data_IF_597621430391
#
_entry.id   IF_597621430391
#
_cell.length_a   1.000
_cell.length_b   1.000
_cell.length_c   1.000
_cell.angle_alpha   90.00
_cell.angle_beta   90.00
_cell.angle_gamma   90.00
#
_symmetry.space_group_name_H-M   'P 1'
#
loop_
_entity.id
_entity.type
_entity.pdbx_description
1 polymer ?
#
# COMPACT_ATOMS: atom_id res chain seq x y z
N UNK A 1 -31.47 33.17 -65.33
CA UNK A 1 -30.59 33.69 -64.41
C UNK A 1 -30.96 32.43 -63.11
N UNK A 2 -30.02 31.90 -63.03
CA UNK A 2 -29.99 30.53 -62.20
C UNK A 2 -29.18 30.99 -60.98
N UNK A 3 -29.71 31.27 -59.95
CA UNK A 3 -28.87 31.04 -58.79
C UNK A 3 -28.39 29.86 -58.03
N UNK A 4 -26.94 29.37 -58.58
CA UNK A 4 -26.82 28.17 -57.66
C UNK A 4 -26.35 28.74 -55.96
N UNK A 5 -27.16 27.93 -55.27
CA UNK A 5 -27.04 27.81 -53.79
C UNK A 5 -25.67 27.30 -53.57
N UNK A 6 -24.77 27.68 -52.87
CA UNK A 6 -23.07 27.31 -52.36
C UNK A 6 -23.54 26.62 -51.10
N UNK A 7 -24.06 25.13 -50.52
CA UNK A 7 -24.08 25.03 -49.06
C UNK A 7 -22.69 25.15 -48.46
N UNK A 8 -22.28 25.61 -47.89
CA UNK A 8 -20.68 25.12 -47.18
C UNK A 8 -20.77 24.31 -46.04
N UNK A 9 -20.73 23.23 -45.88
CA UNK A 9 -20.76 22.06 -44.74
C UNK A 9 -19.41 22.36 -43.74
N UNK A 10 -20.02 22.90 -42.69
CA UNK A 10 -18.41 23.31 -41.79
C UNK A 10 -18.42 22.07 -41.16
N UNK A 11 -16.78 21.17 -41.15
CA UNK A 11 -17.25 19.85 -40.47
C UNK A 11 -16.29 20.30 -39.37
N UNK A 12 -17.03 20.20 -38.12
CA UNK A 12 -16.72 20.21 -36.83
C UNK A 12 -15.77 19.70 -36.70
N UNK A 13 -14.32 19.20 -37.01
CA UNK A 13 -13.43 18.11 -35.96
C UNK A 13 -13.35 18.26 -34.65
N UNK A 14 -14.38 17.26 -33.59
CA UNK A 14 -14.17 17.41 -32.55
C UNK A 14 -12.88 16.93 -31.91
N UNK A 15 -11.90 17.22 -31.78
CA UNK A 15 -10.66 16.61 -31.36
C UNK A 15 -11.19 16.16 -29.64
N UNK A 16 -11.60 15.10 -29.57
CA UNK A 16 -11.19 14.35 -28.21
C UNK A 16 -10.09 14.10 -27.44
N UNK A 17 -9.35 15.49 -26.95
CA UNK A 17 -8.20 15.12 -25.99
C UNK A 17 -8.50 14.08 -24.69
N UNK A 18 -8.08 12.56 -25.24
CA UNK A 18 -8.02 11.62 -24.08
C UNK A 18 -7.17 12.60 -22.79
N UNK A 19 -7.59 13.18 -22.02
CA UNK A 19 -7.06 13.59 -20.82
C UNK A 19 -6.38 11.73 -20.18
N UNK A 20 -5.23 11.29 -20.44
CA UNK A 20 -4.35 10.87 -19.73
C UNK A 20 -4.78 10.56 -18.16
N UNK A 21 -5.59 9.70 -17.91
CA UNK A 21 -5.85 9.29 -16.57
C UNK A 21 -4.40 8.99 -16.10
N UNK A 22 -4.36 9.93 -15.08
CA UNK A 22 -2.96 10.23 -14.47
C UNK A 22 -2.73 8.71 -13.90
N UNK A 23 -1.93 8.09 -13.63
CA UNK A 23 -1.99 6.89 -12.80
C UNK A 23 -1.26 7.24 -12.08
N UNK A 24 -1.78 6.48 -10.28
CA UNK A 24 -1.47 6.72 -8.93
C UNK A 24 -0.10 6.01 -9.11
N UNK A 25 1.14 6.45 -8.22
CA UNK A 25 1.85 5.91 -7.71
C UNK A 25 1.75 5.76 -6.60
N UNK A 26 2.97 4.31 -6.06
CA UNK A 26 3.08 4.03 -4.64
C UNK A 26 4.31 4.33 -4.59
N UNK A 27 4.84 3.94 -3.01
CA UNK A 27 6.10 4.19 -2.82
C UNK A 27 6.57 3.76 -1.39
N UNK A 28 7.35 3.35 -1.26
CA UNK A 28 8.53 2.63 -0.09
C UNK A 28 8.70 3.80 0.57
N UNK A 29 8.70 3.81 1.91
CA UNK A 29 8.56 4.47 3.38
C UNK A 29 9.85 4.45 3.55
N UNK A 30 11.01 4.92 3.61
CA UNK A 30 12.43 4.94 4.12
C UNK A 30 12.49 5.75 5.43
N UNK A 31 12.46 5.26 6.23
CA UNK A 31 12.42 5.69 7.95
C UNK A 31 14.33 5.57 8.32
N UNK A 32 14.25 6.19 9.50
CA UNK A 32 15.71 6.23 10.17
C UNK A 32 16.07 4.72 11.10
N UNK A 33 16.95 5.05 11.93
CA UNK A 33 17.24 4.04 13.41
C UNK A 33 17.94 2.93 12.61
N UNK A 34 18.50 2.59 11.37
CA UNK A 34 19.37 1.41 11.33
C UNK A 34 18.66 0.41 10.85
N UNK A 35 17.41 0.43 10.02
CA UNK A 35 16.59 -0.86 10.37
C UNK A 35 16.75 -0.90 8.88
N UNK A 36 16.65 -1.68 7.52
CA UNK A 36 16.68 -2.13 6.27
C UNK A 36 15.71 -1.80 5.43
N UNK A 37 15.12 -0.47 5.75
CA UNK A 37 13.61 -0.13 4.91
C UNK A 37 13.99 -0.60 3.15
N UNK A 38 14.75 -0.85 2.89
CA UNK A 38 14.87 -1.39 1.40
C UNK A 38 15.29 -3.11 0.98
N UNK A 39 14.63 -3.33 2.38
CA UNK A 39 14.49 -5.06 1.94
C UNK A 39 13.57 -5.24 0.60
N UNK A 40 13.34 -6.36 0.59
CA UNK A 40 12.07 -6.72 -0.62
C UNK A 40 11.83 -5.54 -2.02
N UNK A 41 13.14 -5.31 -2.22
CA UNK A 41 12.98 -4.08 -3.86
C UNK A 41 12.31 -4.60 -4.81
N UNK A 42 11.68 -5.87 -5.06
CA UNK A 42 10.77 -6.72 -6.13
C UNK A 42 9.23 -6.46 -5.55
N UNK A 43 8.88 -6.32 -4.48
CA UNK A 43 7.91 -6.78 -3.88
C UNK A 43 6.71 -6.29 -3.93
N UNK A 44 7.14 -4.51 -4.01
CA UNK A 44 5.53 -3.79 -4.20
C UNK A 44 5.34 -3.67 -5.94
N UNK A 45 6.77 -2.94 -6.99
CA UNK A 45 6.58 -3.32 -8.08
C UNK A 45 5.37 -4.83 -8.30
N UNK A 46 6.06 -5.80 -8.30
CA UNK A 46 5.08 -7.24 -8.20
C UNK A 46 3.75 -7.12 -7.92
N UNK A 47 3.70 -6.77 -6.68
CA UNK A 47 2.06 -6.38 -6.45
C UNK A 47 1.65 -5.61 -7.08
N UNK A 48 2.26 -4.48 -7.28
CA UNK A 48 1.44 -3.28 -8.65
C UNK A 48 1.30 -4.37 -9.85
N UNK A 49 2.16 -4.88 -10.31
CA UNK A 49 1.65 -5.90 -11.89
C UNK A 49 0.48 -6.23 -11.81
N UNK A 50 0.59 -7.30 -10.23
CA UNK A 50 -0.82 -8.13 -9.81
C UNK A 50 -1.85 -7.46 -9.22
N UNK A 51 -1.87 -6.15 -9.02
CA UNK A 51 -3.13 -5.39 -9.22
C UNK A 51 -3.52 -5.10 -10.22
N UNK A 52 -2.58 -4.52 -11.54
CA UNK A 52 -3.00 -3.99 -12.48
C UNK A 52 -3.74 -5.24 -13.65
N UNK A 53 -3.15 -6.16 -13.52
CA UNK A 53 -3.68 -7.40 -14.04
C UNK A 53 -4.86 -8.01 -13.37
N UNK A 54 -5.05 -8.28 -12.11
CA UNK A 54 -6.46 -8.72 -11.53
C UNK A 54 -7.80 -8.20 -10.92
N UNK A 55 -7.04 -6.69 -10.49
CA UNK A 55 -8.49 -5.64 -10.53
C UNK A 55 -8.72 -4.59 -11.01
N UNK A 56 -7.88 -4.67 -12.83
CA UNK A 56 -8.05 -3.51 -13.77
C UNK A 56 -7.97 -2.11 -13.16
N UNK A 57 -6.18 -2.14 -12.06
CA UNK A 57 -5.71 -1.00 -11.58
C UNK A 57 -5.28 -0.11 -12.75
N UNK A 58 -4.72 0.68 -12.43
CA UNK A 58 -3.46 1.94 -13.42
C UNK A 58 -2.69 2.21 -12.70
N UNK A 59 -1.99 1.36 -12.12
CA UNK A 59 -0.80 2.11 -10.28
C UNK A 59 0.41 1.80 -12.08
N UNK A 60 0.99 2.96 -11.50
CA UNK A 60 2.46 2.81 -12.32
C UNK A 60 3.56 1.75 -11.81
N UNK A 61 3.87 1.47 -12.81
CA UNK A 61 4.85 -0.03 -12.24
C UNK A 61 6.60 0.71 -11.78
N UNK A 62 6.62 1.74 -11.69
CA UNK A 62 7.59 2.79 -11.29
C UNK A 62 7.24 3.06 -9.65
N UNK A 63 7.85 2.43 -8.69
CA UNK A 63 7.98 2.23 -7.51
C UNK A 63 9.16 3.53 -6.84
N UNK A 64 8.73 4.60 -6.28
CA UNK A 64 9.47 5.53 -5.60
C UNK A 64 9.77 5.28 -4.30
N UNK A 65 10.65 5.84 -3.59
CA UNK A 65 11.38 5.67 -2.48
C UNK A 65 11.08 7.14 -1.41
N UNK A 66 10.42 7.87 -0.64
CA UNK A 66 10.00 8.71 -0.10
C UNK A 66 10.44 8.51 1.77
N UNK A 67 11.54 9.16 1.92
CA UNK A 67 11.25 9.64 3.37
C UNK A 67 10.31 10.11 4.28
N UNK A 68 10.43 9.51 5.28
CA UNK A 68 9.02 10.23 6.40
C UNK A 68 8.95 11.31 6.65
N UNK A 69 9.70 12.30 7.07
CA UNK A 69 9.88 13.85 6.90
C UNK A 69 9.89 14.31 5.41
N UNK A 70 10.20 13.77 4.75
CA UNK A 70 9.93 14.44 3.28
C UNK A 70 8.55 15.16 2.82
N UNK A 71 7.96 16.30 2.24
CA UNK A 71 7.18 16.52 1.44
C UNK A 71 6.20 16.14 0.43
N UNK A 72 7.47 15.64 -0.06
CA UNK A 72 6.44 14.90 -1.40
C UNK A 72 5.67 13.35 -1.09
N UNK A 73 5.68 12.95 0.43
CA UNK A 73 4.99 11.75 0.89
C UNK A 73 3.68 11.95 0.00
N UNK A 74 3.16 13.37 0.40
CA UNK A 74 1.61 13.79 0.09
C UNK A 74 1.39 13.18 -1.63
N UNK A 75 2.67 13.20 -2.55
CA UNK A 75 1.95 12.96 -3.90
C UNK A 75 2.00 10.85 -4.00
N UNK A 76 1.79 10.46 -2.74
CA UNK A 76 1.77 9.22 -2.47
C UNK A 76 0.28 8.46 -1.82
N UNK A 77 -0.76 8.02 -2.78
CA UNK A 77 -1.66 7.80 -1.76
C UNK A 77 -1.68 6.58 -0.91
N UNK A 78 -0.58 5.91 -1.47
CA UNK A 78 -0.55 4.55 -0.46
C UNK A 78 1.26 4.10 -0.50
N UNK A 79 1.42 4.21 1.08
CA UNK A 79 2.97 4.16 1.31
C UNK A 79 3.14 2.60 1.83
N UNK A 80 4.50 2.22 1.57
CA UNK A 80 4.90 0.60 1.47
C UNK A 80 5.58 0.86 2.87
N UNK A 81 6.00 0.63 4.12
CA UNK A 81 7.04 0.49 4.56
C UNK A 81 7.55 -1.08 4.89
N UNK A 82 8.80 -1.38 5.04
CA UNK A 82 9.22 -2.95 5.42
C UNK A 82 10.70 -3.11 6.01
N UNK A 83 10.94 -3.97 6.74
CA UNK A 83 12.32 -4.40 7.01
C UNK A 83 12.66 -5.36 8.15
N UNK A 84 14.00 -5.55 8.76
CA UNK A 84 13.82 -6.11 10.14
C UNK A 84 14.78 -4.50 10.70
N UNK A 85 14.72 -4.95 12.27
CA UNK A 85 14.83 -4.06 13.35
C UNK A 85 14.31 -3.03 13.56
N UNK A 86 15.57 -1.98 13.48
CA UNK A 86 15.03 -0.89 14.01
C UNK A 86 14.56 0.43 13.58
N UNK A 87 13.62 1.30 14.02
CA UNK A 87 13.19 1.78 13.08
C UNK A 87 13.10 3.42 14.23
N UNK A 88 12.71 4.20 13.54
CA UNK A 88 13.11 5.61 14.29
C UNK A 88 12.42 6.90 13.50
N UNK A 89 11.66 7.61 14.16
CA UNK A 89 10.83 8.80 13.54
C UNK A 89 11.50 9.96 14.72
N UNK A 90 11.88 10.88 13.87
CA UNK A 90 12.25 12.13 14.39
C UNK A 90 10.50 13.09 15.21
N UNK A 91 10.55 13.97 15.71
CA UNK A 91 9.28 14.20 15.85
C UNK A 91 8.91 14.96 14.76
N UNK A 92 9.21 15.27 13.94
CA UNK A 92 8.96 15.83 12.91
C UNK A 92 8.90 15.14 11.98
N UNK A 93 8.98 13.75 11.53
CA UNK A 93 8.97 12.76 11.01
C UNK A 93 7.29 12.25 11.49
N UNK A 94 7.24 11.73 12.48
CA UNK A 94 6.41 11.69 13.14
C UNK A 94 4.83 12.49 12.82
N UNK A 95 5.15 13.90 13.11
CA UNK A 95 3.82 15.09 12.77
C UNK A 95 3.93 14.93 11.28
N UNK A 96 4.55 14.79 10.47
CA UNK A 96 4.12 14.42 9.07
C UNK A 96 3.34 13.61 8.61
N UNK A 97 4.40 12.11 8.57
CA UNK A 97 3.51 11.02 8.62
C UNK A 97 1.79 11.45 9.39
N UNK A 98 1.58 11.68 10.53
CA UNK A 98 0.23 11.82 11.33
C UNK A 98 -0.76 12.99 9.97
N UNK A 99 0.15 13.96 9.27
CA UNK A 99 -0.67 14.83 8.67
C UNK A 99 -0.74 14.53 7.38
N UNK A 100 -0.07 13.29 6.66
CA UNK A 100 -0.07 12.29 5.53
C UNK A 100 -1.69 11.83 5.93
N UNK A 101 -0.99 10.57 6.92
CA UNK A 101 -2.70 9.82 7.44
C UNK A 101 -4.07 10.71 7.17
N UNK A 102 -3.56 11.57 8.17
CA UNK A 102 -5.24 12.35 7.94
C UNK A 102 -5.57 13.04 6.83
N UNK A 103 -4.46 12.98 6.23
CA UNK A 103 -5.17 13.85 4.63
C UNK A 103 -5.39 13.17 3.43
N UNK A 104 -5.74 11.36 4.18
CA UNK A 104 -6.28 10.35 2.95
C UNK A 104 -5.32 9.46 2.82
N UNK A 105 -4.08 9.57 3.04
CA UNK A 105 -2.55 8.67 2.46
C UNK A 105 -3.35 7.54 3.53
N UNK A 106 -2.71 6.42 2.99
CA UNK A 106 -2.77 4.85 3.19
C UNK A 106 -1.26 4.26 4.06
N UNK A 107 -0.60 3.66 5.03
CA UNK A 107 0.47 3.11 5.34
C UNK A 107 0.13 1.59 5.85
N UNK A 108 0.76 0.69 4.78
CA UNK A 108 0.92 -0.74 4.77
C UNK A 108 2.02 -0.63 5.61
N UNK A 109 2.72 -1.22 6.64
CA UNK A 109 3.43 -2.03 7.61
C UNK A 109 4.20 -3.30 7.52
N UNK A 110 4.76 -4.35 6.91
CA UNK A 110 5.26 -5.38 7.24
C UNK A 110 6.43 -5.85 8.01
N UNK A 111 6.15 -6.30 9.16
CA UNK A 111 7.63 -6.84 9.71
C UNK A 111 7.88 -8.32 8.96
N UNK A 112 9.22 -7.99 8.58
CA UNK A 112 10.00 -8.93 8.30
C UNK A 112 10.66 -9.79 8.90
N UNK A 113 10.78 -9.85 10.30
CA UNK A 113 11.12 -9.80 11.30
C UNK A 113 11.78 -9.34 12.31
N UNK A 114 11.32 -8.59 13.93
CA UNK A 114 12.65 -7.92 14.72
C UNK A 114 11.96 -6.50 14.76
N UNK A 115 11.36 -5.55 13.64
CA UNK A 115 10.73 -4.59 13.69
C UNK A 115 9.49 -4.96 14.99
N UNK A 116 9.04 -5.42 15.50
CA UNK A 116 7.60 -5.50 16.24
C UNK A 116 7.83 -4.13 17.37
N UNK A 117 8.81 -4.50 18.21
CA UNK A 117 9.10 -3.97 19.65
C UNK A 117 9.39 -2.68 19.18
N UNK A 118 9.49 -1.93 17.84
CA UNK A 118 10.33 -0.61 17.44
C UNK A 118 9.18 0.26 16.98
N UNK A 119 8.39 -0.66 15.53
CA UNK A 119 7.50 0.00 14.90
C UNK A 119 6.31 0.70 16.11
N UNK A 120 5.56 -0.27 16.89
CA UNK A 120 4.86 0.05 18.09
C UNK A 120 4.77 1.07 19.13
N UNK A 121 6.10 1.55 19.17
CA UNK A 121 6.96 2.52 19.95
C UNK A 121 6.20 4.11 18.76
N UNK A 122 7.09 3.40 18.10
CA UNK A 122 7.40 4.81 16.74
C UNK A 122 5.84 5.23 16.56
N UNK A 123 4.66 4.34 16.44
CA UNK A 123 3.49 4.29 16.17
C UNK A 123 2.52 5.28 17.25
N UNK A 124 3.25 5.03 18.46
CA UNK A 124 2.64 5.80 19.51
C UNK A 124 3.11 7.45 19.27
N UNK A 125 4.00 8.05 18.51
CA UNK A 125 4.34 9.28 18.48
C UNK A 125 3.73 9.92 17.31
N UNK A 126 3.13 8.88 16.69
CA UNK A 126 2.39 9.37 15.41
C UNK A 126 1.11 9.40 15.72
N UNK A 127 0.64 8.63 16.44
CA UNK A 127 -1.05 8.64 16.88
C UNK A 127 -1.06 8.45 18.61
N UNK A 128 -0.69 9.25 19.26
CA UNK A 128 -0.89 8.83 20.83
C UNK A 128 -2.07 9.32 21.59
N UNK A 129 -3.31 9.35 21.20
CA UNK A 129 -4.46 8.95 21.19
C UNK A 129 -5.19 7.42 20.71
N UNK A 130 -4.54 7.27 19.72
CA UNK A 130 -5.13 6.11 18.77
C UNK A 130 -4.62 4.86 18.85
N UNK A 131 -5.20 3.68 19.88
CA UNK A 131 -4.58 2.73 19.91
C UNK A 131 -4.59 1.50 18.52
N UNK A 132 -3.59 1.11 18.46
CA UNK A 132 -2.76 -0.15 17.75
C UNK A 132 -3.71 -1.39 18.00
N UNK A 133 -4.98 -1.78 17.31
CA UNK A 133 -5.61 -2.84 17.34
C UNK A 133 -5.69 -3.99 16.84
N UNK A 134 -5.87 -5.16 17.03
CA UNK A 134 -5.74 -6.04 16.16
C UNK A 134 -7.20 -6.37 15.52
N UNK A 135 -7.23 -6.05 13.95
CA UNK A 135 -7.97 -6.56 13.49
C UNK A 135 -9.22 -7.79 13.06
N UNK A 136 -10.53 -7.80 13.53
CA UNK A 136 -11.14 -8.92 13.59
C UNK A 136 -10.77 -9.66 11.86
N UNK A 137 -11.16 -11.16 12.04
CA UNK A 137 -11.18 -11.91 10.63
C UNK A 137 -12.35 -11.42 9.50
N UNK A 138 -13.58 -10.60 10.77
CA UNK A 138 -14.65 -10.36 9.61
C UNK A 138 -14.49 -8.47 8.97
N UNK A 139 -13.41 -8.29 9.04
CA UNK A 139 -12.94 -6.80 8.94
C UNK A 139 -12.77 -6.98 7.67
N UNK A 140 -13.53 -5.98 6.72
CA UNK A 140 -13.60 -5.69 5.32
C UNK A 140 -12.12 -5.85 4.28
N UNK A 141 -11.29 -5.41 4.83
CA UNK A 141 -9.87 -5.90 4.43
C UNK A 141 -9.65 -6.81 3.80
N UNK A 142 -9.81 -7.95 4.52
CA UNK A 142 -9.76 -9.45 4.02
C UNK A 142 -10.56 -10.06 3.48
N UNK A 143 -11.78 -9.36 3.01
CA UNK A 143 -12.82 -9.76 2.37
C UNK A 143 -13.20 -8.47 0.72
N UNK A 144 -11.91 -8.01 0.26
CA UNK A 144 -12.75 -7.63 -0.65
C UNK A 144 -12.74 -7.79 -2.38
N UNK A 145 -11.15 -8.31 -2.82
CA UNK A 145 -11.43 -8.74 -4.28
C UNK A 145 -11.67 -10.72 -3.80
N UNK A 146 -10.85 -11.09 -2.90
CA UNK A 146 -10.20 -12.40 -1.94
C UNK A 146 -10.81 -12.23 -0.83
N UNK A 147 -11.46 -13.83 -0.61
CA UNK A 147 -11.61 -14.16 0.95
C UNK A 147 -10.86 -14.71 2.00
N UNK A 148 -10.00 -14.09 2.91
CA UNK A 148 -9.07 -14.33 3.73
C UNK A 148 -9.96 -14.56 4.91
N UNK A 149 -10.64 -15.92 5.15
CA UNK A 149 -11.55 -16.14 6.58
C UNK A 149 -11.14 -16.61 7.73
N UNK A 150 -10.18 -16.40 7.52
CA UNK A 150 -8.83 -17.22 8.40
C UNK A 150 -7.94 -16.30 9.22
N UNK A 151 -8.25 -14.55 8.35
CA UNK A 151 -7.00 -13.47 8.42
C UNK A 151 -5.78 -13.88 7.41
N UNK A 152 -4.50 -12.68 8.06
CA UNK A 152 -3.27 -13.11 7.12
C UNK A 152 -3.21 -14.76 6.58
N UNK A 153 -2.25 -14.66 5.35
CA UNK A 153 -1.95 -16.16 4.83
C UNK A 153 -0.38 -16.21 5.52
N UNK A 154 0.55 -16.79 6.03
CA UNK A 154 1.37 -17.04 6.47
C UNK A 154 2.83 -17.58 5.49
N UNK A 155 3.94 -16.39 5.14
CA UNK A 155 4.50 -16.80 4.44
C UNK A 155 5.50 -17.60 5.09
N UNK A 156 6.51 -17.08 6.19
CA UNK A 156 7.42 -17.43 6.15
C UNK A 156 7.16 -17.55 8.11
N UNK A 157 8.42 -18.49 8.92
CA UNK A 157 8.09 -18.87 10.06
C UNK A 157 9.06 -18.58 10.85
N UNK A 158 8.59 -17.68 11.57
CA UNK A 158 9.57 -17.12 12.67
C UNK A 158 9.62 -18.06 14.50
N UNK A 159 8.58 -17.01 14.99
CA UNK A 159 8.34 -17.53 16.14
C UNK A 159 7.40 -17.92 16.65
N UNK A 160 6.94 -18.95 15.95
CA UNK A 160 6.09 -20.02 15.61
C UNK A 160 3.91 -19.21 16.22
N UNK A 161 4.30 -17.98 15.92
CA UNK A 161 3.46 -17.12 16.11
C UNK A 161 2.35 -17.33 15.05
N UNK A 162 0.95 -17.01 15.38
CA UNK A 162 -0.08 -16.88 14.13
C UNK A 162 0.23 -15.53 13.61
N UNK A 163 -0.43 -15.27 12.06
CA UNK A 163 0.00 -14.03 11.32
C UNK A 163 -0.83 -13.19 12.29
N UNK A 164 -1.31 -11.65 12.14
CA UNK A 164 -1.69 -10.79 13.14
C UNK A 164 -2.07 -9.61 12.20
N UNK A 165 -2.86 -9.73 11.52
CA UNK A 165 -3.35 -7.68 11.40
C UNK A 165 -3.24 -6.77 12.52
N UNK A 166 -2.48 -5.60 12.62
CA UNK A 166 -3.29 -4.54 13.72
C UNK A 166 -3.36 -3.47 12.48
N UNK A 167 -4.08 -2.66 13.38
CA UNK A 167 -4.57 -1.48 12.72
C UNK A 167 -4.46 -0.19 13.17
N UNK A 168 -4.66 1.08 13.60
CA UNK A 168 -4.52 2.32 13.65
C UNK A 168 -6.02 2.96 12.95
N UNK A 169 -7.04 3.09 13.68
CA UNK A 169 -8.36 3.62 13.28
C UNK A 169 -8.57 4.74 13.79
N UNK A 170 -8.88 5.78 13.05
CA UNK A 170 -8.93 7.13 13.42
C UNK A 170 -10.48 7.24 12.68
N UNK A 171 -11.05 7.77 13.64
CA UNK A 171 -12.08 8.51 13.65
C UNK A 171 -13.52 7.64 12.51
N UNK A 172 -13.20 6.06 12.52
CA UNK A 172 -13.78 5.21 11.85
C UNK A 172 -13.04 4.72 10.78
N UNK A 173 -11.90 5.53 9.99
CA UNK A 173 -11.15 4.96 9.04
C UNK A 173 -9.62 4.44 9.24
N UNK A 174 -9.12 3.11 9.17
CA UNK A 174 -8.27 2.46 8.78
C UNK A 174 -7.34 3.09 8.00
N UNK A 175 -6.12 4.27 8.68
CA UNK A 175 -5.17 4.91 8.39
C UNK A 175 -3.21 4.02 8.25
N UNK A 176 -3.55 3.52 9.05
CA UNK A 176 -2.80 2.36 8.78
C UNK A 176 -2.86 0.85 9.25
N UNK A 177 -1.89 -0.20 8.03
CA UNK A 177 -2.34 -1.17 8.66
C UNK A 177 -0.82 -2.07 8.88
N UNK A 178 -0.60 -2.59 9.86
CA UNK A 178 0.44 -3.37 10.33
C UNK A 178 0.25 -4.80 10.24
N UNK A 179 0.64 -5.12 9.35
CA UNK A 179 1.06 -7.22 9.15
C UNK A 179 2.35 -7.33 9.91
N UNK A 180 2.06 -8.67 10.94
CA UNK A 180 2.71 -9.05 11.92
C UNK A 180 2.79 -10.92 11.49
N UNK A 181 4.22 -11.06 11.84
CA UNK A 181 4.46 -12.77 11.74
C UNK A 181 3.60 -13.34 10.53
N UNK A 182 4.01 -12.57 9.59
CA UNK A 182 3.32 -13.28 8.12
C UNK A 182 4.17 -12.88 6.62
N UNK A 183 5.24 -11.92 6.42
CA UNK A 183 6.03 -11.84 5.41
C UNK A 183 5.36 -11.64 4.25
N UNK A 184 4.59 -11.15 4.32
CA UNK A 184 3.59 -10.60 3.09
C UNK A 184 4.68 -10.12 1.94
N UNK A 185 5.71 -9.29 2.24
CA UNK A 185 6.37 -8.49 1.58
C UNK A 185 7.31 -9.86 0.92
N UNK A 186 8.08 -10.44 1.44
CA UNK A 186 8.94 -11.63 1.34
C UNK A 186 7.83 -12.69 0.27
N UNK A 187 6.63 -12.81 0.22
CA UNK A 187 5.59 -13.69 -1.08
C UNK A 187 5.53 -12.42 -2.30
N UNK A 188 5.60 -11.38 -2.11
CA UNK A 188 5.51 -10.64 -3.17
C UNK A 188 6.81 -10.56 -3.88
N UNK A 189 7.81 -10.64 -3.62
CA UNK A 189 9.49 -11.03 -4.00
C UNK A 189 9.05 -11.81 -5.35
N UNK A 190 10.30 -12.04 -6.38
CA UNK A 190 10.61 -12.65 -6.90
C UNK A 190 11.07 -14.10 -6.77
N UNK A 191 9.94 -15.33 -6.99
CA UNK A 191 10.24 -16.80 -6.67
C UNK A 191 11.64 -16.99 -6.35
N UNK A 192 12.69 -16.39 -7.21
CA UNK A 192 13.76 -17.08 -6.77
C UNK A 192 14.55 -16.31 -5.35
N UNK A 193 14.31 -15.53 -4.93
CA UNK A 193 14.93 -14.80 -3.38
C UNK A 193 14.27 -15.78 -2.82
N UNK A 194 13.23 -16.13 -2.27
CA UNK A 194 12.71 -16.72 -1.11
C UNK A 194 12.28 -18.26 -1.84
N UNK A 195 12.08 -18.78 -2.55
CA UNK A 195 11.61 -20.08 -2.71
C UNK A 195 10.45 -20.77 -2.64
N UNK A 196 9.48 -19.33 -2.19
CA UNK A 196 8.32 -19.74 -2.11
C UNK A 196 7.45 -20.23 -2.99
N UNK A 197 6.71 -21.39 -2.56
CA UNK A 197 6.01 -22.14 -4.01
C UNK A 197 4.92 -21.04 -4.19
N UNK A 198 4.64 -21.36 -5.75
CA UNK A 198 3.64 -20.78 -6.51
C UNK A 198 2.48 -20.02 -5.86
N UNK A 199 1.75 -21.18 -4.84
CA UNK A 199 0.45 -21.19 -3.62
C UNK A 199 0.83 -19.93 -3.06
N UNK A 200 2.05 -20.09 -2.30
CA UNK A 200 2.04 -18.91 -1.19
C UNK A 200 2.26 -17.52 -1.74
N UNK A 201 3.29 -17.50 -2.52
CA UNK A 201 3.58 -16.18 -3.19
C UNK A 201 2.04 -15.65 -4.06
N UNK A 202 0.97 -16.68 -4.83
CA UNK A 202 -0.33 -15.93 -4.87
C UNK A 202 -1.28 -15.68 -3.82
N UNK A 203 -1.14 -16.43 -2.90
CA UNK A 203 -2.00 -15.96 -1.34
C UNK A 203 -1.50 -14.43 -0.97
N UNK A 204 -0.17 -14.56 -0.71
CA UNK A 204 0.59 -13.24 -0.42
C UNK A 204 -0.06 -11.85 -1.40
N UNK A 205 0.00 -12.17 -2.88
CA UNK A 205 -0.02 -11.05 -3.93
C UNK A 205 -1.89 -10.92 -3.59
N UNK A 206 -2.45 -11.80 -3.69
CA UNK A 206 -4.04 -11.93 -3.28
C UNK A 206 -4.08 -11.27 -2.08
N UNK A 207 -3.87 -11.17 -1.17
CA UNK A 207 -3.55 -10.48 0.07
C UNK A 207 -3.47 -8.96 -0.03
N UNK A 208 -1.99 -8.61 -0.82
CA UNK A 208 -1.95 -7.69 -1.18
C UNK A 208 -2.66 -6.62 -2.00
N UNK A 209 -3.47 -7.49 -3.00
CA UNK A 209 -4.46 -6.63 -3.54
C UNK A 209 -5.57 -6.64 -2.84
N UNK A 210 -6.12 -6.90 -1.47
CA UNK A 210 -7.39 -6.90 -0.91
C UNK A 210 -6.74 -5.58 -0.14
N UNK A 211 -5.50 -5.30 0.32
CA UNK A 211 -4.41 -4.72 0.84
C UNK A 211 -5.24 -2.83 0.27
N UNK A 212 -4.63 -3.07 -0.90
CA UNK A 212 -4.63 -2.14 -2.10
C UNK A 212 -5.92 -1.55 -2.26
N UNK A 213 -7.05 -2.74 -2.96
CA UNK A 213 -8.03 -2.42 -3.01
C UNK A 213 -8.87 -1.29 -1.91
N UNK A 214 -8.39 -1.98 -0.75
CA UNK A 214 -9.27 -1.46 1.07
C UNK A 214 -8.96 -0.28 0.92
N UNK A 215 -7.52 0.48 0.46
CA UNK A 215 -6.64 1.45 0.78
C UNK A 215 -7.43 2.47 -0.55
N UNK A 216 -7.84 2.28 -1.81
CA UNK A 216 -8.44 3.22 -2.41
C UNK A 216 -10.18 3.22 -2.64
N UNK A 217 -10.60 2.34 -2.17
CA UNK A 217 -12.08 2.02 -2.24
C UNK A 217 -12.59 2.31 -0.69
N UNK A 218 -12.25 2.20 0.37
CA UNK A 218 -12.66 2.91 1.63
C UNK A 218 -13.12 3.72 1.69
N UNK A 219 -14.16 4.43 1.98
CA UNK A 219 -15.08 5.49 1.68
C UNK A 219 -14.16 6.42 3.16
N UNK A 220 -13.91 7.86 2.63
CA UNK A 220 -12.98 8.27 3.87
C UNK A 220 -14.14 9.67 4.36
#
# INVERSE_FOLDING_TARGET
MSHRLLTIILICTTTLISLGQSSYQLAVLKYSGGGDWYANPSSLPNLVKFCNKNLGTKISETVETVAVGDPTIYNYPFLHMTGHGNVVFSKDDAENLRNYLLGGGFLHIDDNYGMDKFIRTELLKVFPNDELVELPYSHPIFHQKYDFNDGLPKIHEHDKKRPQAFGIVHKGRLVCLYTYECDLGDGWEDQEVHGNSEDKRREALQMGANIIQYAFTASH
#
